data_IF_249760502689
#
_entry.id   IF_249760502689
#
_cell.length_a   1.000
_cell.length_b   1.000
_cell.length_c   1.000
_cell.angle_alpha   90.00
_cell.angle_beta   90.00
_cell.angle_gamma   90.00
#
_symmetry.space_group_name_H-M   'P 1'
#
loop_
_entity.id
_entity.type
_entity.pdbx_description
1 polymer ?
#
# COMPACT_ATOMS: atom_id res chain seq x y z
N UNK A 1 -17.72 -0.76 -3.35
CA UNK A 1 -17.34 -1.36 -1.16
C UNK A 1 -17.74 -0.71 -0.20
N UNK A 2 -18.45 -1.47 1.25
CA UNK A 2 -19.24 -0.76 1.66
C UNK A 2 -18.25 -1.20 3.10
N UNK A 3 -18.85 -0.20 3.98
CA UNK A 3 -18.23 -0.21 6.08
C UNK A 3 -19.43 0.05 6.31
N UNK A 4 -20.03 -1.29 7.36
CA UNK A 4 -20.76 -1.89 8.54
C UNK A 4 -20.26 -0.86 9.69
N UNK A 5 -21.54 -0.34 10.41
CA UNK A 5 -21.20 0.02 11.55
C UNK A 5 -21.86 -1.07 11.85
N UNK A 6 -21.74 -1.79 13.33
CA UNK A 6 -22.43 -3.06 13.64
C UNK A 6 -22.89 -2.74 14.71
N UNK A 7 -22.56 -1.31 15.27
CA UNK A 7 -23.62 -0.81 16.75
C UNK A 7 -24.81 -0.53 16.09
N UNK A 8 -24.59 0.17 15.20
CA UNK A 8 -26.09 1.31 14.65
C UNK A 8 -26.63 0.11 13.30
N UNK A 9 -25.88 -0.48 12.48
CA UNK A 9 -26.23 -0.81 11.43
C UNK A 9 -26.02 -0.76 10.35
N UNK A 10 -25.57 0.72 10.56
CA UNK A 10 -25.56 1.57 9.41
C UNK A 10 -24.24 1.07 8.02
N UNK A 11 -25.07 1.75 7.04
CA UNK A 11 -23.82 1.06 5.76
C UNK A 11 -23.29 2.37 5.14
N UNK A 12 -21.99 2.27 5.03
CA UNK A 12 -21.22 4.05 4.38
C UNK A 12 -20.73 3.61 3.18
N UNK A 13 -21.03 4.09 1.79
CA UNK A 13 -19.88 3.76 0.95
C UNK A 13 -18.40 3.88 0.97
N UNK A 14 -17.05 3.10 0.84
CA UNK A 14 -16.24 3.16 0.79
C UNK A 14 -15.40 3.49 -0.43
N UNK A 15 -15.68 2.78 -1.14
CA UNK A 15 -15.07 3.69 -2.51
C UNK A 15 -16.15 4.32 -3.25
N UNK A 16 -15.97 5.31 -3.61
CA UNK A 16 -16.71 6.34 -4.65
C UNK A 16 -15.93 6.60 -5.64
N UNK A 17 -16.15 6.39 -6.80
CA UNK A 17 -16.00 7.38 -7.75
C UNK A 17 -16.26 8.65 -7.64
N UNK A 18 -15.28 9.28 -8.40
CA UNK A 18 -15.51 11.06 -8.72
C UNK A 18 -15.55 11.33 -9.88
N UNK A 19 -16.21 10.07 -10.45
CA UNK A 19 -16.66 10.95 -11.87
C UNK A 19 -18.31 10.05 -12.01
N UNK A 20 -19.21 10.25 -11.95
CA UNK A 20 -20.57 9.86 -11.81
C UNK A 20 -21.19 9.90 -13.32
N UNK A 21 -20.23 10.75 -14.18
CA UNK A 21 -21.17 11.29 -15.44
C UNK A 21 -20.60 10.12 -16.55
N UNK A 22 -19.99 9.59 -16.61
CA UNK A 22 -19.19 7.92 -17.53
C UNK A 22 -20.11 7.04 -16.86
N UNK A 23 -20.67 6.04 -17.39
CA UNK A 23 -21.29 4.74 -16.87
C UNK A 23 -20.33 3.94 -15.76
N UNK A 24 -20.29 4.38 -14.60
CA UNK A 24 -19.06 3.53 -13.72
C UNK A 24 -19.40 1.96 -13.97
N UNK A 25 -18.02 1.68 -14.43
CA UNK A 25 -17.85 0.27 -15.20
C UNK A 25 -17.35 -0.48 -13.52
N UNK A 26 -17.65 -1.92 -13.55
CA UNK A 26 -17.32 -2.03 -12.42
C UNK A 26 -16.09 -1.73 -11.47
N UNK A 27 -16.20 -1.32 -10.03
CA UNK A 27 -14.88 -1.15 -9.27
C UNK A 27 -13.66 -2.22 -10.24
N UNK A 28 -12.33 -1.87 -10.24
CA UNK A 28 -11.13 -3.06 -10.61
C UNK A 28 -11.46 -3.67 -9.43
N UNK A 29 -10.38 -5.05 -9.57
CA UNK A 29 -10.38 -5.63 -8.59
C UNK A 29 -10.18 -5.36 -7.41
N UNK A 30 -10.58 -5.42 -6.55
CA UNK A 30 -10.73 -4.96 -5.30
C UNK A 30 -9.76 -6.17 -4.80
N UNK A 31 -8.63 -6.12 -4.24
CA UNK A 31 -7.97 -8.03 -3.52
C UNK A 31 -7.26 -7.47 -2.04
N UNK A 32 -7.92 -6.86 -1.13
CA UNK A 32 -7.07 -6.42 0.31
C UNK A 32 -7.55 -5.45 0.88
N UNK A 33 -8.68 -5.15 2.08
CA UNK A 33 -9.00 -4.34 2.75
C UNK A 33 -8.55 -4.61 3.89
N UNK A 34 -8.39 -3.49 4.92
CA UNK A 34 -7.83 -3.02 6.17
C UNK A 34 -8.70 -1.82 6.62
N UNK A 35 -9.40 -1.56 7.81
CA UNK A 35 -9.92 -0.85 8.83
C UNK A 35 -9.11 -0.48 10.16
N UNK A 36 -8.75 0.83 10.00
CA UNK A 36 -8.14 1.55 11.41
C UNK A 36 -8.70 0.74 12.90
N UNK A 37 -8.25 0.73 13.81
CA UNK A 37 -9.39 0.31 14.91
C UNK A 37 -10.17 1.04 15.76
N UNK A 38 -9.87 2.15 15.31
CA UNK A 38 -11.27 3.26 16.02
C UNK A 38 -12.34 3.25 14.32
N UNK A 39 -12.18 2.77 13.57
CA UNK A 39 -12.86 2.76 12.08
C UNK A 39 -12.93 3.90 11.18
N UNK A 40 -12.23 5.00 11.67
CA UNK A 40 -12.05 6.11 11.19
C UNK A 40 -11.72 5.98 9.48
N UNK A 41 -10.22 5.32 9.31
CA UNK A 41 -9.78 4.94 8.21
C UNK A 41 -9.83 3.66 7.93
N UNK A 42 -10.22 3.15 5.96
CA UNK A 42 -10.47 2.16 5.64
C UNK A 42 -9.55 2.46 4.77
N UNK A 43 -8.33 1.80 4.24
CA UNK A 43 -7.63 1.22 3.04
C UNK A 43 -7.85 0.20 2.34
N UNK A 44 -7.34 -0.24 0.73
CA UNK A 44 -7.39 -1.05 0.26
C UNK A 44 -6.13 -0.69 -1.14
N UNK A 45 -6.67 -2.18 -1.88
CA UNK A 45 -6.14 -2.02 -3.18
C UNK A 45 -7.13 -1.85 -4.14
N UNK A 46 -6.86 -1.34 -5.35
CA UNK A 46 -7.83 -1.33 -6.55
C UNK A 46 -6.90 -0.83 -7.75
N UNK A 47 -7.18 -1.39 -8.86
CA UNK A 47 -7.36 -0.29 -10.37
C UNK A 47 -8.29 0.60 -11.16
N UNK A 48 -8.47 1.08 -10.05
CA UNK A 48 -9.68 1.92 -11.02
C UNK A 48 -9.03 3.58 -10.96
N UNK A 49 -9.28 4.39 -11.59
CA UNK A 49 -8.49 5.41 -11.88
C UNK A 49 -9.27 6.43 -11.36
N UNK A 50 -10.35 6.77 -10.61
CA UNK A 50 -11.28 7.47 -10.73
C UNK A 50 -11.71 7.52 -9.00
N UNK A 51 -10.59 7.09 -8.38
CA UNK A 51 -11.24 7.38 -6.92
C UNK A 51 -10.42 8.37 -6.43
N UNK A 52 -9.82 9.34 -6.66
CA UNK A 52 -9.23 10.65 -6.63
C UNK A 52 -9.03 11.12 -7.80
N UNK A 53 -9.56 12.76 -7.48
CA UNK A 53 -9.49 14.02 -8.57
C UNK A 53 -7.53 13.97 -9.01
N UNK A 54 -7.96 14.29 -10.54
CA UNK A 54 -6.77 14.62 -10.75
C UNK A 54 -5.80 13.36 -10.95
N UNK A 55 -6.37 12.21 -10.66
CA UNK A 55 -5.74 10.75 -10.81
C UNK A 55 -4.69 10.70 -11.63
N UNK A 56 -3.44 10.42 -11.72
CA UNK A 56 -2.52 9.60 -13.02
C UNK A 56 -1.82 8.60 -12.32
N UNK A 57 -2.26 7.55 -13.84
CA UNK A 57 -1.78 6.26 -13.65
C UNK A 57 -0.49 5.76 -14.14
N UNK A 58 0.21 5.94 -13.39
CA UNK A 58 1.83 5.20 -13.81
C UNK A 58 2.34 3.79 -14.18
N UNK A 59 1.56 3.31 -13.66
CA UNK A 59 1.86 1.75 -13.12
C UNK A 59 1.02 0.64 -14.01
N UNK A 60 0.16 1.01 -15.13
CA UNK A 60 -0.26 0.12 -16.33
C UNK A 60 -1.44 0.10 -16.96
N UNK A 61 -2.42 -1.02 -17.18
CA UNK A 61 -3.63 -0.80 -17.96
C UNK A 61 -4.39 -1.09 -17.19
N UNK A 62 -5.60 -0.37 -16.96
CA UNK A 62 -6.64 -0.33 -16.01
C UNK A 62 -7.45 -1.56 -16.04
N UNK A 63 -7.92 -2.27 -14.83
CA UNK A 63 -8.89 -3.42 -14.77
C UNK A 63 -7.52 -4.82 -14.98
N UNK A 64 -6.11 -4.53 -14.78
CA UNK A 64 -5.63 -5.55 -14.59
C UNK A 64 -4.81 -5.31 -13.06
N UNK A 65 -5.03 -6.75 -12.71
CA UNK A 65 -4.18 -6.85 -11.24
C UNK A 65 -3.14 -6.06 -10.99
N UNK A 66 -2.59 -6.21 -12.26
CA UNK A 66 -1.15 -5.66 -12.49
C UNK A 66 -0.88 -4.22 -12.30
N UNK A 67 -1.89 -3.80 -12.13
CA UNK A 67 -2.50 -2.06 -12.17
C UNK A 67 -3.07 -1.69 -11.09
N UNK A 68 -2.63 -2.54 -9.89
CA UNK A 68 -3.24 -1.89 -8.37
C UNK A 68 -2.79 -1.00 -7.78
N UNK A 69 -3.04 0.05 -7.22
CA UNK A 69 -2.70 0.80 -6.04
C UNK A 69 -3.21 1.08 -4.68
N UNK A 70 -2.82 0.96 -3.41
CA UNK A 70 -3.05 1.34 -2.14
C UNK A 70 -4.05 2.79 -2.55
N UNK A 71 -4.97 2.85 -1.82
CA UNK A 71 -5.87 3.99 -1.42
C UNK A 71 -6.21 3.48 -0.04
N UNK A 72 -6.48 5.06 0.47
CA UNK A 72 -6.89 5.13 2.13
C UNK A 72 -7.80 6.40 2.08
N UNK A 73 -8.94 5.98 2.54
CA UNK A 73 -10.23 6.79 2.98
C UNK A 73 -10.21 7.04 4.21
N UNK A 74 -10.60 8.49 4.60
CA UNK A 74 -10.78 9.15 5.93
C UNK A 74 -12.41 9.13 5.90
N UNK A 75 -13.19 8.05 6.54
CA UNK A 75 -14.54 8.02 6.69
C UNK A 75 -15.56 9.49 6.92
N UNK A 76 -14.61 9.91 8.19
CA UNK A 76 -15.48 11.49 8.85
C UNK A 76 -15.40 12.38 7.44
N UNK A 77 -13.82 12.39 7.28
CA UNK A 77 -14.60 13.66 6.30
C UNK A 77 -14.73 13.20 4.53
N UNK A 78 -14.81 11.94 4.20
CA UNK A 78 -15.04 11.38 2.96
C UNK A 78 -13.84 11.60 2.28
N UNK A 79 -12.82 12.01 2.53
CA UNK A 79 -11.67 12.18 1.42
C UNK A 79 -10.86 10.90 1.57
N UNK A 80 -10.89 10.42 -0.31
CA UNK A 80 -9.70 9.43 -0.26
C UNK A 80 -8.39 10.25 -0.36
N UNK A 81 -7.31 9.12 -0.38
CA UNK A 81 -5.65 9.29 -1.10
C UNK A 81 -5.01 8.25 -1.52
N UNK A 82 -4.38 8.52 -2.22
CA UNK A 82 -3.59 7.63 -2.70
C UNK A 82 -2.35 7.27 -2.15
N UNK A 83 -1.91 6.39 -1.70
CA UNK A 83 -0.88 5.71 -0.43
C UNK A 83 0.38 5.17 -1.31
N UNK A 84 -0.26 4.39 -2.31
CA UNK A 84 1.11 4.04 -3.29
C UNK A 84 1.58 5.51 -4.09
N UNK A 85 1.86 6.29 -4.08
CA UNK A 85 2.22 7.44 -4.42
C UNK A 85 3.18 7.91 -4.38
N UNK A 86 3.82 8.07 -6.05
CA UNK A 86 5.11 8.44 -6.43
C UNK A 86 5.82 9.96 -5.57
N UNK A 87 6.97 10.11 -5.18
CA UNK A 87 7.17 11.15 -4.22
C UNK A 87 7.17 12.15 -4.59
N UNK A 88 6.60 13.02 -3.61
CA UNK A 88 6.38 14.77 -3.84
C UNK A 88 4.67 15.01 -5.22
N UNK A 89 4.11 13.73 -5.35
CA UNK A 89 3.40 13.72 -6.16
C UNK A 89 1.80 13.07 -5.55
N UNK A 90 0.74 13.36 -4.61
CA UNK A 90 0.06 12.77 -3.75
C UNK A 90 -1.54 11.98 -4.99
N UNK A 91 -1.12 12.14 -5.89
CA UNK A 91 -2.17 12.17 -7.18
C UNK A 91 -1.57 11.23 -8.61
N UNK A 92 -0.48 10.62 -8.53
CA UNK A 92 0.08 9.50 -8.96
C UNK A 92 0.54 8.37 -8.64
N UNK A 93 -0.02 7.64 -9.30
CA UNK A 93 1.00 6.41 -8.74
C UNK A 93 2.43 5.90 -9.03
N UNK A 94 3.28 5.13 -8.26
CA UNK A 94 4.81 4.54 -8.59
C UNK A 94 4.75 3.87 -10.26
N UNK A 95 5.38 3.63 -10.62
CA UNK A 95 5.57 2.87 -12.11
C UNK A 95 5.36 1.09 -11.62
N UNK A 96 4.52 0.86 -10.77
CA UNK A 96 4.68 -0.40 -10.50
C UNK A 96 3.62 -1.02 -9.66
N UNK A 97 3.15 -2.28 -9.40
CA UNK A 97 1.43 -2.24 -8.54
C UNK A 97 1.97 -2.60 -7.22
N UNK A 98 0.62 -1.92 -6.64
CA UNK A 98 1.21 -2.02 -5.23
C UNK A 98 -0.17 -2.81 -4.26
N UNK A 99 -0.20 -3.47 -3.18
CA UNK A 99 -1.12 -4.69 -2.68
C UNK A 99 -0.91 -5.07 -1.12
N UNK A 100 -2.14 -5.69 -0.78
CA UNK A 100 -1.76 -6.11 0.73
C UNK A 100 -1.58 -5.01 1.63
N UNK A 101 -2.32 -3.73 1.69
CA UNK A 101 -2.30 -2.82 2.61
C UNK A 101 -2.56 -3.61 4.31
N UNK A 102 -2.31 -3.27 5.17
CA UNK A 102 -2.17 -3.62 6.56
C UNK A 102 -2.17 -2.13 7.33
N UNK A 103 -3.11 -1.83 8.30
CA UNK A 103 -2.68 -0.47 9.16
C UNK A 103 -2.31 -0.60 10.75
N UNK A 104 -1.82 -0.30 11.30
CA UNK A 104 -1.32 -0.12 12.79
C UNK A 104 -2.46 -0.10 13.29
N UNK A 105 -2.46 -0.47 14.50
CA UNK A 105 -3.86 -0.49 15.28
C UNK A 105 -4.40 1.00 15.69
N UNK A 106 -3.42 1.94 16.04
CA UNK A 106 -3.43 3.86 16.47
C UNK A 106 -3.79 4.21 14.91
N UNK A 107 -3.75 3.51 13.46
CA UNK A 107 -4.13 4.23 12.81
C UNK A 107 -3.05 4.74 12.07
N UNK A 108 -1.78 5.11 12.39
CA UNK A 108 -0.79 6.12 11.97
C UNK A 108 0.10 5.70 10.73
N UNK A 109 -0.03 4.19 10.49
CA UNK A 109 0.82 3.94 9.84
C UNK A 109 -0.01 2.38 8.46
N UNK A 110 0.15 2.63 7.79
CA UNK A 110 0.07 1.95 6.30
C UNK A 110 1.05 1.52 6.00
N UNK A 111 1.50 -0.55 6.32
CA UNK A 111 2.04 -1.00 5.47
C UNK A 111 1.43 -2.06 4.54
N UNK A 112 2.78 -1.94 3.29
CA UNK A 112 1.63 -2.51 2.21
C UNK A 112 3.00 -2.92 1.60
N UNK A 113 2.57 -4.04 0.38
CA UNK A 113 3.82 -4.69 -0.61
C UNK A 113 3.85 -3.80 -1.85
N UNK A 114 4.42 -3.38 -2.55
CA UNK A 114 5.05 -2.94 -4.17
C UNK A 114 5.76 -3.63 -5.07
N UNK A 115 5.62 -3.71 -6.15
CA UNK A 115 6.62 -3.81 -6.94
C UNK A 115 7.58 -2.63 -7.89
N UNK A 116 6.85 -1.28 -7.39
CA UNK A 116 7.38 0.15 -7.74
C UNK A 116 8.56 0.53 -7.10
N UNK A 117 9.78 0.57 -7.98
CA UNK A 117 10.86 1.25 -7.59
C UNK A 117 10.75 2.55 -8.09
N UNK A 118 9.93 3.36 -7.25
CA UNK A 118 9.81 4.94 -7.59
C UNK A 118 9.30 5.23 -6.62
N UNK A 119 8.64 4.97 -5.24
CA UNK A 119 7.93 5.28 -4.28
C UNK A 119 8.83 6.23 -2.95
N UNK A 120 10.10 5.98 -2.93
CA UNK A 120 10.48 6.92 -2.23
C UNK A 120 12.03 7.55 -2.70
N UNK A 121 12.00 8.56 -2.86
CA UNK A 121 13.31 9.57 -3.19
C UNK A 121 14.50 9.24 -2.54
N UNK A 122 15.89 8.98 -3.31
CA UNK A 122 16.51 8.55 -2.93
C UNK A 122 17.37 6.96 -2.71
N UNK A 123 16.03 6.83 -2.88
CA UNK A 123 16.54 4.89 -2.78
C UNK A 123 16.54 4.37 -4.01
N UNK A 124 17.14 3.55 -3.90
CA UNK A 124 17.27 2.77 -5.72
C UNK A 124 17.08 1.55 -5.29
N UNK A 125 15.78 0.95 -6.21
CA UNK A 125 15.51 -0.02 -6.07
C UNK A 125 16.45 -0.67 -7.74
N UNK A 126 16.94 -2.29 -7.30
CA UNK A 126 17.81 -3.09 -8.48
C UNK A 126 17.40 -4.01 -8.65
N UNK A 127 16.42 -4.44 -8.38
CA UNK A 127 15.37 -6.30 -7.96
C UNK A 127 14.27 -6.12 -8.69
N UNK A 128 13.41 -5.11 -9.38
CA UNK A 128 12.82 -5.30 -10.15
C UNK A 128 11.95 -6.30 -8.76
N UNK A 129 11.78 -6.70 -7.76
CA UNK A 129 10.87 -7.76 -7.11
C UNK A 129 10.24 -6.67 -6.42
N UNK A 130 9.17 -7.31 -5.32
CA UNK A 130 8.28 -6.88 -4.41
C UNK A 130 8.94 -6.25 -3.23
N UNK A 131 8.67 -5.48 -2.95
CA UNK A 131 9.27 -4.82 -1.49
C UNK A 131 7.79 -4.09 -0.73
N UNK A 132 8.29 -3.76 0.69
CA UNK A 132 7.68 -4.10 1.67
C UNK A 132 7.87 -1.95 1.85
N UNK A 133 6.82 -1.05 2.20
CA UNK A 133 6.94 -0.38 2.07
C UNK A 133 5.90 0.26 3.64
N UNK A 134 5.80 1.33 3.93
CA UNK A 134 4.92 1.84 4.93
C UNK A 134 4.66 3.22 4.51
N UNK A 135 3.48 4.00 5.20
CA UNK A 135 2.72 5.44 5.00
C UNK A 135 2.40 5.81 5.92
N UNK A 136 2.89 6.78 6.74
CA UNK A 136 2.12 7.53 7.53
C UNK A 136 1.15 8.67 7.24
N UNK A 137 0.11 8.64 7.59
CA UNK A 137 -1.30 8.81 7.61
C UNK A 137 -1.03 10.32 7.77
N UNK A 138 -0.79 10.73 8.89
CA UNK A 138 -0.50 12.12 8.95
C UNK A 138 0.54 13.39 7.92
N UNK A 139 1.59 12.77 7.61
CA UNK A 139 2.29 13.33 6.93
C UNK A 139 2.53 12.90 5.58
N UNK A 140 2.05 11.87 5.08
CA UNK A 140 1.66 11.58 3.59
C UNK A 140 3.32 11.13 2.86
N UNK A 141 3.76 10.46 3.87
CA UNK A 141 5.01 10.39 3.61
C UNK A 141 4.95 8.82 3.50
N UNK A 142 5.72 7.93 1.90
CA UNK A 142 6.04 6.74 1.92
C UNK A 142 7.49 6.22 2.62
N UNK A 143 7.74 5.11 3.17
CA UNK A 143 8.99 4.73 3.11
C UNK A 143 9.41 3.25 2.95
N UNK A 144 10.63 3.09 2.78
CA UNK A 144 10.80 2.14 2.09
C UNK A 144 11.20 1.25 4.03
N UNK A 145 10.37 -0.16 3.88
CA UNK A 145 10.53 -0.92 5.33
C UNK A 145 12.14 -2.11 5.06
N UNK A 146 11.87 -2.55 3.25
CA UNK A 146 12.76 -3.46 3.65
C UNK A 146 14.14 -3.33 2.43
N UNK A 147 14.60 -2.26 3.36
CA UNK A 147 15.64 -1.38 2.99
C UNK A 147 17.05 -2.21 3.60
N UNK A 148 17.94 -2.32 2.81
CA UNK A 148 19.15 -2.94 3.22
C UNK A 148 19.83 -2.39 4.21
N UNK A 149 21.03 -2.69 4.82
CA UNK A 149 21.54 -2.21 6.14
C UNK A 149 22.20 -1.25 6.00
N UNK A 150 22.54 -0.44 4.43
CA UNK A 150 23.45 0.86 4.54
C UNK A 150 22.04 1.55 4.19
N UNK A 151 20.76 1.41 4.35
CA UNK A 151 19.66 2.54 4.14
C UNK A 151 19.69 3.39 3.03
N UNK A 152 20.35 2.58 2.18
CA UNK A 152 19.62 3.63 0.69
C UNK A 152 19.34 2.71 -0.32
N UNK A 153 19.13 1.48 -0.35
CA UNK A 153 18.98 0.80 -1.69
C UNK A 153 17.46 -0.47 -1.17
N UNK A 154 16.37 -0.72 -1.82
CA UNK A 154 15.82 -2.31 -1.56
C UNK A 154 17.15 -3.56 -1.69
N UNK A 155 16.51 -4.69 -0.79
CA UNK A 155 16.83 -5.62 -0.68
C UNK A 155 17.54 -6.31 -2.03
N UNK A 156 18.54 -7.41 -2.23
CA UNK A 156 18.43 -8.08 -3.20
C UNK A 156 17.54 -8.86 -3.76
N UNK A 157 16.91 -9.14 -3.33
CA UNK A 157 15.56 -9.80 -3.75
C UNK A 157 13.75 -9.78 -2.99
N UNK A 158 12.89 -10.69 -3.93
CA UNK A 158 11.92 -10.50 -2.78
C UNK A 158 11.97 -9.94 -1.49
N UNK A 159 11.02 -9.42 -0.78
CA UNK A 159 10.56 -8.77 0.12
C UNK A 159 9.01 -8.42 0.53
N UNK A 160 7.88 -9.33 0.69
CA UNK A 160 6.93 -9.30 0.53
C UNK A 160 6.13 -10.36 -0.67
N UNK A 161 5.87 -11.04 -0.74
CA UNK A 161 5.17 -12.36 -1.79
C UNK A 161 3.58 -12.73 -1.43
N UNK A 162 3.06 -12.64 -2.53
CA UNK A 162 1.68 -12.62 -2.30
C UNK A 162 1.77 -14.37 -1.80
N UNK A 163 2.47 -14.90 -1.88
CA UNK A 163 2.20 -16.52 -0.93
C UNK A 163 2.11 -16.86 0.18
N UNK A 164 2.42 -15.62 0.65
CA UNK A 164 3.19 -15.73 2.53
C UNK A 164 1.96 -15.26 3.11
N UNK A 165 1.34 -14.11 2.55
CA UNK A 165 0.40 -13.23 3.40
C UNK A 165 0.87 -11.68 3.73
N UNK A 166 0.39 -11.06 4.28
CA UNK A 166 0.71 -9.85 4.08
C UNK A 166 2.08 -9.20 5.25
N UNK A 167 2.16 -8.43 5.07
CA UNK A 167 3.08 -7.77 6.29
C UNK A 167 2.27 -7.10 7.46
N UNK A 168 2.75 -7.79 8.69
CA UNK A 168 2.20 -7.13 9.93
C UNK A 168 3.00 -6.12 10.68
N UNK A 169 2.57 -5.15 11.28
CA UNK A 169 2.86 -4.04 12.14
C UNK A 169 2.06 -4.18 13.41
N UNK A 170 3.10 -3.83 13.93
CA UNK A 170 2.78 -3.58 16.03
C UNK A 170 1.45 -2.02 15.90
N UNK A 171 0.78 -2.32 17.28
CA UNK A 171 -0.14 -1.56 17.49
C UNK A 171 0.00 -0.11 17.65
N UNK A 172 1.54 0.42 17.66
CA UNK A 172 2.31 1.26 17.44
C UNK A 172 2.51 1.75 16.54
N UNK A 173 2.36 1.33 15.11
CA UNK A 173 3.54 1.36 14.16
C UNK A 173 4.82 1.14 14.30
N UNK A 174 5.53 0.86 15.24
CA UNK A 174 7.00 0.70 15.48
C UNK A 174 7.26 -0.16 14.83
N UNK A 175 7.16 -1.30 14.77
CA UNK A 175 7.59 -2.76 14.29
C UNK A 175 6.82 -3.50 13.13
N UNK A 176 7.68 -3.72 12.26
CA UNK A 176 6.97 -4.47 10.73
C UNK A 176 7.99 -5.82 10.30
N UNK A 177 6.94 -6.92 10.62
CA UNK A 177 7.49 -8.01 10.54
C UNK A 177 6.74 -8.41 9.27
N UNK A 178 7.61 -9.21 8.28
CA UNK A 178 7.66 -9.39 6.46
C UNK A 178 8.63 -10.57 6.41
N UNK A 179 8.34 -11.38 5.34
CA UNK A 179 8.72 -12.48 4.78
C UNK A 179 10.16 -11.55 3.74
N UNK A 180 11.49 -12.27 3.33
CA UNK A 180 11.84 -11.47 2.40
C UNK A 180 12.98 -13.10 1.86
N UNK A 181 13.15 -13.22 0.87
CA UNK A 181 14.44 -13.77 0.26
C UNK A 181 15.66 -13.59 -0.11
N UNK A 182 15.58 -11.69 0.56
CA UNK A 182 16.62 -10.75 0.44
C UNK A 182 18.05 -11.04 1.56
N UNK A 183 19.32 -11.40 0.94
CA UNK A 183 20.46 -11.80 1.89
C UNK A 183 21.27 -10.58 2.56
N UNK A 184 20.96 -9.11 2.14
CA UNK A 184 21.46 -8.09 2.30
C UNK A 184 20.67 -6.98 3.04
N UNK A 185 19.13 -7.22 3.68
CA UNK A 185 18.50 -6.07 4.51
C UNK A 185 19.19 -6.39 5.90
N UNK A 186 19.94 -7.19 6.34
CA UNK A 186 20.50 -7.60 7.40
C UNK A 186 22.48 -7.45 7.11
N UNK A 187 23.09 -7.31 8.08
CA UNK A 187 24.35 -7.76 7.13
C UNK A 187 24.67 -8.87 8.55
N UNK A 188 25.41 -10.12 7.51
CA UNK A 188 26.45 -11.51 7.92
C UNK A 188 24.57 -12.17 7.68
N UNK A 189 23.39 -12.27 7.06
CA UNK A 189 22.67 -13.00 6.96
C UNK A 189 22.97 -13.95 5.57
N UNK A 190 23.30 -15.09 6.04
CA UNK A 190 24.06 -16.07 4.54
C UNK A 190 22.87 -16.97 4.28
N UNK A 191 22.14 -16.88 4.78
CA UNK A 191 21.04 -18.25 4.80
C UNK A 191 20.57 -17.99 2.83
N UNK A 192 20.18 -18.96 2.89
CA UNK A 192 19.79 -18.95 1.50
C UNK A 192 18.14 -19.45 1.40
N UNK A 193 17.07 -18.70 0.93
CA UNK A 193 15.78 -19.05 1.04
C UNK A 193 15.10 -18.03 2.11
N UNK A 194 13.58 -18.04 2.56
CA UNK A 194 13.04 -17.49 3.29
C UNK A 194 13.00 -16.94 4.13
N UNK A 195 13.03 -16.04 4.98
CA UNK A 195 13.33 -15.75 6.07
C UNK A 195 12.53 -14.75 6.70
N UNK A 196 11.66 -14.48 7.85
CA UNK A 196 11.18 -13.89 8.63
C UNK A 196 12.01 -12.52 9.32
N UNK A 197 11.74 -11.18 8.84
CA UNK A 197 12.73 -9.96 9.64
C UNK A 197 10.97 -9.20 10.11
#
# INVERSE_FOLDING_TARGET
MYRLDRVTGDYRMVSVSTNPAVGSTPEGVVVGVTVSADGRYVAWNSAANDLLPGFIDNNGTIFSFNAADIFVRDMVTGVTRLVSHAPGNLVATGNGRSYRPVFSKDGSKIVFVSLATDLVTGVTDTNGQADVFAYDVATQQVELVSVTAAGMAAGNNWSGDEQIGPPVISDDGRYVAFASQATDLVAGVTATGRQIY
#
